data_IF_333529328412
#
_entry.id   IF_333529328412
#
_cell.length_a   1.000
_cell.length_b   1.000
_cell.length_c   1.000
_cell.angle_alpha   90.00
_cell.angle_beta   90.00
_cell.angle_gamma   90.00
#
_symmetry.space_group_name_H-M   'P 1'
#
loop_
_entity.id
_entity.type
_entity.pdbx_description
1 polymer ?
#
# COMPACT_ATOMS: atom_id res chain seq x y z
N UNK A 1 -1.84 -13.81 11.76
CA UNK A 1 -1.31 -12.73 11.44
C UNK A 1 -2.11 -11.21 11.92
N UNK A 2 -3.43 -11.51 11.94
CA UNK A 2 -4.31 -10.00 12.70
C UNK A 2 -3.38 -9.53 13.87
N UNK A 3 -3.65 -10.74 14.57
CA UNK A 3 -3.75 -10.82 16.06
C UNK A 3 -1.85 -10.47 16.63
N UNK A 4 -0.76 -11.09 15.49
CA UNK A 4 0.40 -10.41 15.47
C UNK A 4 1.06 -9.30 14.83
N UNK A 5 0.08 -9.00 14.28
CA UNK A 5 0.26 -6.78 13.90
C UNK A 5 -0.16 -5.81 14.82
N UNK A 6 -1.45 -6.89 15.60
CA UNK A 6 -2.12 -6.24 16.58
C UNK A 6 -1.37 -6.04 17.99
N UNK A 7 -0.03 -7.03 18.06
CA UNK A 7 0.74 -7.14 19.75
C UNK A 7 1.91 -5.82 19.12
N UNK A 8 2.18 -5.44 18.39
CA UNK A 8 3.27 -4.87 17.43
C UNK A 8 3.33 -3.35 18.14
N UNK A 9 4.41 -2.98 19.58
CA UNK A 9 4.65 -1.85 19.82
C UNK A 9 5.56 -0.34 18.69
N UNK A 10 5.07 0.30 19.58
CA UNK A 10 5.60 1.40 18.50
C UNK A 10 5.61 2.08 17.13
N UNK A 11 4.46 1.38 16.81
CA UNK A 11 3.95 1.69 15.67
C UNK A 11 4.27 3.05 15.09
N UNK A 12 3.81 4.12 15.49
CA UNK A 12 4.29 5.65 14.88
C UNK A 12 5.63 5.57 14.54
N UNK A 13 6.64 5.04 15.74
CA UNK A 13 7.89 5.54 15.21
C UNK A 13 8.71 4.23 13.84
N UNK A 14 7.93 3.28 14.36
CA UNK A 14 8.11 1.88 13.15
C UNK A 14 7.77 2.39 11.42
N UNK A 15 6.33 3.04 11.68
CA UNK A 15 6.11 3.81 11.03
C UNK A 15 6.83 4.84 9.95
N UNK A 16 7.38 5.71 10.41
CA UNK A 16 8.38 6.64 10.11
C UNK A 16 9.68 6.29 9.76
N UNK A 17 10.33 4.85 10.50
CA UNK A 17 11.26 4.15 9.88
C UNK A 17 11.23 3.79 8.34
N UNK A 18 10.16 2.81 8.47
CA UNK A 18 9.44 2.31 6.91
C UNK A 18 9.57 3.26 6.13
N UNK A 19 8.75 4.60 5.76
CA UNK A 19 8.85 5.05 5.34
C UNK A 19 10.20 5.97 4.91
N UNK A 20 10.86 5.97 5.72
CA UNK A 20 12.81 6.25 5.32
C UNK A 20 13.42 5.24 4.68
N UNK A 21 12.66 3.98 4.63
CA UNK A 21 13.74 3.18 4.26
C UNK A 21 12.74 3.01 2.90
N UNK A 22 11.43 3.13 2.15
CA UNK A 22 10.74 3.53 1.12
C UNK A 22 11.43 4.42 0.28
N UNK A 23 11.78 5.69 1.15
CA UNK A 23 12.10 7.12 0.19
C UNK A 23 13.58 6.65 0.00
N UNK A 24 14.66 5.46 0.22
CA UNK A 24 15.80 4.98 -0.09
C UNK A 24 15.88 4.65 -1.54
N UNK A 25 14.41 3.85 -1.77
CA UNK A 25 14.70 2.77 -3.17
C UNK A 25 14.65 4.16 -4.58
N UNK A 26 15.05 3.47 -5.45
CA UNK A 26 15.58 3.95 -6.74
C UNK A 26 13.98 4.30 -7.26
N UNK A 27 13.21 3.33 -7.29
CA UNK A 27 11.54 3.69 -7.87
C UNK A 27 10.83 4.51 -6.85
N UNK A 28 10.84 5.20 -5.56
CA UNK A 28 10.44 5.77 -5.31
C UNK A 28 11.12 7.58 -5.58
N UNK A 29 12.29 7.35 -6.03
CA UNK A 29 13.04 8.78 -6.48
C UNK A 29 12.25 9.14 -7.67
N UNK A 30 12.23 8.18 -8.66
CA UNK A 30 11.76 8.40 -9.67
C UNK A 30 10.14 8.01 -10.21
N UNK A 31 9.52 7.99 -8.95
CA UNK A 31 7.89 8.17 -9.21
C UNK A 31 7.46 9.76 -8.60
N UNK A 32 6.80 10.08 -9.87
CA UNK A 32 6.07 11.54 -9.59
C UNK A 32 4.58 11.33 -8.84
N UNK A 33 4.30 10.20 -9.46
CA UNK A 33 2.58 9.74 -8.82
C UNK A 33 2.85 8.54 -7.87
N UNK A 34 2.61 8.47 -6.87
CA UNK A 34 2.93 7.57 -5.85
C UNK A 34 1.39 6.56 -5.34
N UNK A 35 0.69 5.88 -6.18
CA UNK A 35 -0.66 5.05 -5.34
C UNK A 35 -0.09 4.77 -3.97
N UNK A 36 -0.10 4.92 -2.77
CA UNK A 36 -0.27 4.23 -1.66
C UNK A 36 -1.87 3.63 -1.15
N UNK A 37 -1.84 3.49 0.21
CA UNK A 37 -3.23 3.29 0.77
C UNK A 37 -3.35 4.22 2.27
N UNK A 38 -4.51 3.98 2.68
CA UNK A 38 -4.96 4.82 3.88
C UNK A 38 -4.70 3.96 4.61
N UNK A 39 -3.67 3.91 6.16
CA UNK A 39 -3.29 3.52 7.15
C UNK A 39 -4.79 3.03 7.92
N UNK A 40 -4.97 1.68 8.15
CA UNK A 40 -6.37 1.53 8.88
C UNK A 40 -5.97 0.48 10.09
N UNK A 41 -6.53 0.71 11.22
CA UNK A 41 -6.33 -0.13 12.63
C UNK A 41 -4.75 -0.23 13.22
N UNK A 42 -4.76 -1.67 12.86
CA UNK A 42 -3.17 -2.09 12.92
C UNK A 42 -2.03 -2.05 11.79
N UNK A 43 -2.39 -1.23 10.20
CA UNK A 43 -1.41 -1.10 9.55
C UNK A 43 -0.86 -0.23 9.55
N UNK A 44 0.52 0.16 9.05
CA UNK A 44 1.66 0.91 9.17
C UNK A 44 0.56 2.39 8.95
N UNK A 45 1.36 3.58 10.17
CA UNK A 45 0.65 4.87 9.88
C UNK A 45 1.25 5.49 8.79
N UNK A 46 0.31 5.58 7.21
CA UNK A 46 0.63 6.61 6.01
C UNK A 46 0.56 8.10 6.54
N UNK A 47 0.40 8.32 7.02
CA UNK A 47 0.24 10.22 7.35
C UNK A 47 1.90 10.79 7.22
N UNK A 48 2.57 10.17 8.01
CA UNK A 48 4.01 10.69 7.61
C UNK A 48 4.74 10.45 6.19
N UNK A 49 4.47 9.38 5.16
CA UNK A 49 4.05 9.33 4.06
C UNK A 49 3.49 10.16 3.26
N UNK A 50 2.57 10.43 3.46
CA UNK A 50 1.47 11.60 2.65
C UNK A 50 2.64 12.70 3.57
N UNK A 51 2.35 13.00 3.84
CA UNK A 51 3.59 14.53 4.50
C UNK A 51 4.79 14.20 3.69
N UNK A 52 5.33 13.34 3.71
CA UNK A 52 6.31 12.90 2.83
C UNK A 52 6.42 13.60 1.51
N UNK A 53 5.52 13.17 1.17
CA UNK A 53 5.18 12.97 -0.84
C UNK A 53 4.68 14.83 -1.02
N UNK A 54 3.49 15.32 -0.04
CA UNK A 54 3.35 16.44 0.08
C UNK A 54 4.65 17.70 -0.01
N UNK A 55 5.77 17.56 0.62
CA UNK A 55 7.32 18.02 0.78
C UNK A 55 7.96 18.04 -0.44
N UNK A 56 8.03 16.58 -0.97
CA UNK A 56 8.89 16.23 -2.17
C UNK A 56 7.82 16.71 -3.52
N UNK A 57 6.73 17.21 -3.47
CA UNK A 57 5.97 17.72 -4.17
C UNK A 57 5.74 16.48 -5.33
N UNK A 58 5.75 15.31 -4.68
CA UNK A 58 4.99 14.09 -5.38
C UNK A 58 3.58 14.18 -5.13
N UNK A 59 2.84 13.39 -6.29
CA UNK A 59 1.22 13.42 -6.20
C UNK A 59 0.69 11.83 -5.16
N UNK A 60 0.08 11.96 -4.87
CA UNK A 60 -0.64 10.95 -3.53
C UNK A 60 -1.66 10.88 -4.32
N UNK A 61 -1.99 9.47 -4.74
CA UNK A 61 -3.14 8.56 -5.72
C UNK A 61 -3.67 7.37 -4.24
N UNK A 62 -4.76 7.29 -4.29
CA UNK A 62 -5.16 6.67 -3.00
C UNK A 62 -6.69 5.55 -3.67
N UNK A 63 -6.53 4.78 -3.53
CA UNK A 63 -7.34 3.55 -4.05
C UNK A 63 -9.03 3.81 -2.89
N UNK A 64 -10.31 3.61 -4.00
CA UNK A 64 -11.49 3.61 -3.32
C UNK A 64 -11.89 2.38 -4.24
N UNK A 65 -12.62 1.62 -3.29
CA UNK A 65 -13.49 0.34 -3.47
C UNK A 65 -14.64 0.71 -4.40
N UNK A 66 -15.30 0.30 -5.36
CA UNK A 66 -16.32 -0.11 -6.27
C UNK A 66 -16.94 -1.37 -6.67
N UNK A 67 -17.82 -1.42 -7.48
CA UNK A 67 -18.46 -2.72 -7.78
C UNK A 67 -17.13 -3.49 -8.87
N UNK A 68 -16.88 -2.63 -9.50
CA UNK A 68 -15.96 -3.49 -10.53
C UNK A 68 -14.34 -3.64 -9.75
N UNK A 69 -14.54 -3.63 -8.33
CA UNK A 69 -13.04 -3.28 -8.18
C UNK A 69 -12.46 -2.46 -7.32
N UNK A 70 -10.99 -2.17 -7.23
CA UNK A 70 -10.16 -0.72 -6.80
C UNK A 70 -10.47 -0.28 -8.40
N UNK A 71 -10.77 1.05 -8.13
CA UNK A 71 -10.28 2.44 -8.85
C UNK A 71 -9.15 3.35 -7.98
N UNK A 72 -8.80 4.19 -8.53
CA UNK A 72 -7.66 4.97 -8.13
C UNK A 72 -8.00 6.38 -8.62
N UNK A 73 -8.12 7.06 -7.46
CA UNK A 73 -8.03 8.56 -7.57
C UNK A 73 -6.92 9.66 -6.97
N UNK A 74 -7.59 11.05 -7.19
CA UNK A 74 -6.52 11.57 -6.13
C UNK A 74 -6.39 12.10 -4.98
N UNK A 75 -4.95 11.70 -3.97
CA UNK A 75 -5.78 11.79 -2.82
C UNK A 75 -6.13 13.09 -2.06
N UNK A 76 -5.20 14.35 -2.59
CA UNK A 76 -5.94 15.40 -2.37
C UNK A 76 -7.56 15.47 -2.54
N UNK A 77 -8.15 14.59 -3.04
CA UNK A 77 -9.56 15.36 -3.26
C UNK A 77 -10.50 14.57 -1.81
N UNK A 78 -11.22 15.13 -1.27
CA UNK A 78 -11.91 15.09 0.18
C UNK A 78 -12.62 13.39 0.33
N UNK A 79 -11.93 13.04 1.37
CA UNK A 79 -12.33 11.70 1.62
C UNK A 79 -13.67 11.36 2.64
N UNK A 80 -14.45 10.33 1.97
CA UNK A 80 -15.35 9.91 3.13
C UNK A 80 -15.17 8.31 3.49
N UNK A 81 -15.47 8.54 4.50
CA UNK A 81 -15.57 6.53 5.10
C UNK A 81 -16.27 5.65 4.04
N UNK A 82 -15.82 4.52 3.71
CA UNK A 82 -16.23 3.67 3.24
C UNK A 82 -17.18 2.70 3.97
N UNK A 83 -17.92 1.86 3.38
CA UNK A 83 -18.50 1.01 4.80
C UNK A 83 -17.47 -0.47 5.54
N UNK A 84 -16.35 0.11 4.81
CA UNK A 84 -15.09 -1.01 6.13
C UNK A 84 -14.50 0.00 6.78
N UNK A 85 -15.37 1.75 6.72
CA UNK A 85 -14.39 2.78 7.46
C UNK A 85 -13.45 3.09 7.11
N UNK A 86 -12.87 2.67 6.10
CA UNK A 86 -11.33 3.55 5.75
C UNK A 86 -11.91 4.70 4.59
N UNK A 87 -10.78 5.29 4.62
CA UNK A 87 -11.47 6.46 3.97
C UNK A 87 -10.65 6.17 2.24
N UNK A 88 -11.93 6.68 2.19
CA UNK A 88 -11.84 6.73 0.19
C UNK A 88 -11.47 8.10 -0.84
N UNK A 89 -10.99 8.32 -1.30
CA UNK A 89 -11.10 9.81 -2.20
C UNK A 89 -12.42 9.69 -2.74
N UNK A 90 -13.08 10.74 -2.83
CA UNK A 90 -14.19 11.30 -3.52
C UNK A 90 -14.13 11.47 -5.15
N UNK A 91 -12.98 11.80 -5.41
CA UNK A 91 -12.49 12.24 -7.07
C UNK A 91 -12.41 11.27 -7.84
N UNK A 92 -13.05 12.13 -9.12
CA UNK A 92 -12.94 11.03 -10.29
C UNK A 92 -11.94 10.04 -10.54
N UNK A 93 -12.40 8.77 -11.02
CA UNK A 93 -11.49 7.34 -11.07
C UNK A 93 -10.30 8.25 -12.47
N UNK A 94 -9.20 7.34 -11.75
CA UNK A 94 -8.14 8.11 -12.53
C UNK A 94 -7.57 6.89 -13.70
N UNK A 95 -7.25 6.89 -14.82
CA UNK A 95 -6.48 5.93 -15.50
C UNK A 95 -5.36 5.06 -14.77
N UNK A 96 -5.01 4.06 -14.45
CA UNK A 96 -4.09 3.19 -14.20
C UNK A 96 -2.64 3.60 -14.06
N UNK A 97 -2.47 3.86 -15.31
CA UNK A 97 -1.24 3.76 -16.14
C UNK A 97 -0.79 5.50 -15.78
N UNK A 98 -1.26 6.59 -14.74
CA UNK A 98 -0.57 7.43 -14.10
C UNK A 98 0.00 7.01 -13.52
N UNK A 99 0.08 5.54 -12.80
CA UNK A 99 0.62 5.39 -11.71
C UNK A 99 2.18 5.20 -11.92
N UNK A 100 3.56 5.48 -11.09
CA UNK A 100 4.53 5.51 -11.14
C UNK A 100 5.24 4.71 -10.24
N UNK A 101 4.66 4.53 -9.04
CA UNK A 101 5.33 3.62 -8.11
C UNK A 101 3.32 2.86 -7.26
N UNK A 102 3.64 1.70 -7.25
CA UNK A 102 2.50 1.68 -6.00
C UNK A 102 3.32 1.22 -4.63
N UNK A 103 2.80 1.20 -3.59
CA UNK A 103 3.07 1.26 -2.18
C UNK A 103 1.79 -0.33 -1.53
N UNK A 104 1.74 -1.10 -1.47
CA UNK A 104 0.92 -2.04 -1.05
C UNK A 104 0.95 -2.80 0.43
N UNK A 105 0.02 -2.63 0.50
CA UNK A 105 0.03 -3.30 1.89
C UNK A 105 -0.47 -5.02 1.77
N UNK A 106 -0.47 -5.56 3.18
CA UNK A 106 -0.55 -6.82 3.40
C UNK A 106 -0.89 -7.36 5.10
N UNK A 107 -1.12 -8.43 5.36
CA UNK A 107 -1.19 -8.92 6.36
C UNK A 107 -0.21 -9.82 6.99
N UNK A 108 0.57 -10.56 5.72
CA UNK A 108 1.78 -11.28 6.07
C UNK A 108 2.99 -10.71 4.19
N UNK A 109 4.04 -10.87 4.30
CA UNK A 109 4.80 -11.13 2.90
C UNK A 109 6.31 -12.11 2.93
N UNK A 110 6.40 -12.39 1.86
CA UNK A 110 8.13 -13.31 1.73
C UNK A 110 9.15 -12.45 1.58
N UNK A 111 10.08 -12.60 1.46
CA UNK A 111 11.26 -11.80 0.84
C UNK A 111 10.96 -11.60 -0.30
N UNK A 112 10.83 -12.67 -0.83
CA UNK A 112 10.45 -12.85 -2.54
C UNK A 112 9.57 -12.14 -3.20
N UNK A 113 8.68 -11.44 -2.03
CA UNK A 113 7.25 -10.45 -2.68
C UNK A 113 6.47 -11.09 -2.45
N UNK A 114 5.68 -12.88 -2.30
CA UNK A 114 4.68 -13.41 -1.94
C UNK A 114 3.76 -12.13 -0.48
N UNK A 115 2.67 -11.94 -1.16
CA UNK A 115 1.69 -11.34 -0.29
C UNK A 115 0.54 -12.13 0.08
N UNK A 116 0.29 -12.01 1.56
CA UNK A 116 -0.98 -12.22 2.45
C UNK A 116 -2.11 -10.99 2.37
N UNK A 117 -3.06 -11.08 1.34
CA UNK A 117 -4.35 -10.08 1.50
C UNK A 117 -5.31 -10.22 2.58
N UNK A 118 -6.06 -9.64 2.30
CA UNK A 118 -7.33 -9.83 3.41
C UNK A 118 -8.32 -10.61 3.31
N UNK A 119 -8.22 -11.36 2.13
CA UNK A 119 -9.19 -12.47 1.71
C UNK A 119 -10.34 -11.64 0.30
N UNK A 120 -10.24 -10.30 -0.10
CA UNK A 120 -10.98 -9.94 -1.16
C UNK A 120 -10.35 -10.10 -2.43
N UNK A 121 -9.34 -10.18 -2.35
CA UNK A 121 -8.50 -10.27 -4.01
C UNK A 121 -8.30 -9.00 -4.64
N UNK A 122 -8.68 -8.23 -3.49
CA UNK A 122 -9.02 -6.94 -4.46
C UNK A 122 -7.45 -6.27 -5.45
N UNK A 123 -6.69 -6.06 -4.54
CA UNK A 123 -5.54 -6.02 -4.75
C UNK A 123 -4.98 -6.94 -6.37
N UNK A 124 -4.83 -8.21 -5.89
CA UNK A 124 -4.64 -9.36 -7.00
C UNK A 124 -5.35 -9.21 -8.18
N UNK A 125 -6.71 -8.16 -8.24
CA UNK A 125 -7.44 -7.93 -9.22
C UNK A 125 -7.06 -6.97 -9.94
N UNK A 126 -6.10 -5.79 -9.17
CA UNK A 126 -6.13 -4.38 -9.50
C UNK A 126 -4.43 -4.52 -10.24
N UNK A 127 -3.64 -4.83 -9.58
CA UNK A 127 -2.51 -5.00 -9.47
C UNK A 127 -1.82 -5.84 -11.16
N UNK A 128 -2.90 -6.70 -11.76
CA UNK A 128 -2.18 -6.54 -13.26
C UNK A 128 -2.31 -5.76 -14.29
N UNK A 129 -2.92 -5.07 -13.72
CA UNK A 129 -3.34 -3.72 -14.64
C UNK A 129 -2.63 -2.43 -14.79
N UNK A 130 -1.28 -2.95 -13.56
CA UNK A 130 -0.58 -1.58 -13.46
C UNK A 130 0.51 -2.09 -14.03
N UNK A 131 1.36 -1.14 -14.55
CA UNK A 131 2.59 -1.79 -15.35
C UNK A 131 3.98 -0.90 -13.98
N UNK A 132 3.50 -0.26 -13.43
CA UNK A 132 4.38 0.32 -12.03
C UNK A 132 4.69 -0.58 -11.40
N UNK A 133 6.32 -0.08 -10.73
CA UNK A 133 7.01 -0.86 -9.38
C UNK A 133 5.89 -0.87 -8.53
N UNK A 134 6.00 -2.30 -7.44
CA UNK A 134 5.10 -2.46 -6.84
C UNK A 134 6.01 -2.68 -5.73
N UNK A 135 5.60 -1.92 -4.56
CA UNK A 135 6.65 -1.74 -3.46
C UNK A 135 5.43 -2.89 -1.68
N UNK A 136 5.79 -4.06 -1.52
CA UNK A 136 5.20 -3.95 -0.52
C UNK A 136 5.49 -4.02 0.81
N UNK A 137 5.13 -3.46 1.62
CA UNK A 137 5.49 -2.63 2.85
C UNK A 137 5.04 -3.48 4.63
N UNK A 138 5.52 -3.09 4.98
CA UNK A 138 5.21 -4.25 6.20
C UNK A 138 5.74 -3.80 7.91
N UNK A 139 5.29 -4.40 8.85
CA UNK A 139 6.49 -4.69 9.99
C UNK A 139 6.98 -5.98 10.03
N UNK A 140 8.22 -5.71 10.27
CA UNK A 140 9.02 -7.38 10.68
C UNK A 140 8.33 -8.22 10.71
N UNK A 141 7.69 -8.28 11.90
CA UNK A 141 7.11 -9.37 12.26
C UNK A 141 6.21 -10.09 11.72
N UNK A 142 5.50 -9.68 10.28
CA UNK A 142 4.85 -9.68 9.23
C UNK A 142 5.73 -10.51 8.04
N UNK A 143 6.76 -10.81 8.06
CA UNK A 143 7.81 -11.24 7.21
C UNK A 143 7.90 -13.10 7.73
N UNK A 144 7.82 -14.01 6.58
CA UNK A 144 7.20 -14.86 7.02
C UNK A 144 8.19 -15.72 6.06
N UNK A 145 8.50 -16.98 6.07
CA UNK A 145 9.65 -17.64 5.08
C UNK A 145 8.82 -18.33 4.08
N UNK A 146 7.46 -18.64 4.09
CA UNK A 146 6.68 -19.31 2.90
C UNK A 146 5.19 -18.82 3.52
N UNK A 147 3.93 -19.33 2.04
CA UNK A 147 2.92 -18.85 2.58
C UNK A 147 2.57 -19.60 1.29
N UNK A 148 0.92 -20.34 1.68
CA UNK A 148 0.27 -20.85 0.33
C UNK A 148 -0.09 -19.71 -0.79
N UNK A 149 0.00 -20.19 -1.74
CA UNK A 149 -0.32 -19.20 -3.21
C UNK A 149 -1.26 -19.91 -3.70
N UNK A 150 -2.07 -18.76 -4.40
CA UNK A 150 -3.06 -19.36 -5.35
C UNK A 150 -2.73 -18.68 -6.62
N UNK A 151 -3.28 -19.37 -7.93
CA UNK A 151 -2.52 -19.12 -9.34
C UNK A 151 -2.41 -17.60 -9.64
N UNK A 152 -3.57 -17.00 -9.14
CA UNK A 152 -3.88 -15.36 -9.55
C UNK A 152 -3.39 -14.59 -8.86
N UNK A 153 -2.53 -15.47 -7.35
CA UNK A 153 -2.10 -14.08 -6.43
C UNK A 153 -0.35 -13.69 -7.03
N UNK A 154 -0.70 -11.65 -6.85
CA UNK A 154 0.33 -11.02 -7.61
C UNK A 154 1.60 -10.71 -6.74
N UNK A 155 2.55 -10.84 -7.05
CA UNK A 155 4.14 -10.88 -6.21
C UNK A 155 4.30 -9.24 -6.25
N UNK A 156 4.55 -8.95 -5.16
CA UNK A 156 5.73 -7.74 -5.58
C UNK A 156 6.62 -7.73 -5.71
N UNK A 157 7.50 -6.50 -6.25
CA UNK A 157 9.20 -6.02 -6.45
C UNK A 157 9.95 -6.45 -5.83
N UNK A 158 9.37 -5.59 -4.70
CA UNK A 158 10.32 -5.14 -3.57
C UNK A 158 9.51 -5.08 -2.32
N UNK A 159 9.97 -6.04 -1.07
CA UNK A 159 9.11 -6.14 0.28
C UNK A 159 10.29 -4.91 1.26
N UNK A 160 9.81 -3.99 1.57
CA UNK A 160 10.47 -3.09 3.19
C UNK A 160 9.79 -3.33 4.74
N UNK A 161 10.29 -3.88 5.10
CA UNK A 161 9.75 -4.00 6.82
C UNK A 161 10.77 -2.95 7.26
N UNK A 162 10.20 -2.59 8.50
CA UNK A 162 10.48 -2.24 9.54
C UNK A 162 9.94 -2.61 10.97
#
# INVERSE_FOLDING_TARGET
MKLVRAGIGDRLLRSVQLWAKVAELDEYSRAANVMAFVGFGDEPDTEPLFARLAVEGKRLLLPRVEASGIVVADGDSPRLASKFGVLEPTGPALDPAVIDLVIVPGLAFTRSGDRLGYGRAYYDMFLPNVAAPKVGVCFEEQIVDEMPLADHDVRVDVVISA
#
